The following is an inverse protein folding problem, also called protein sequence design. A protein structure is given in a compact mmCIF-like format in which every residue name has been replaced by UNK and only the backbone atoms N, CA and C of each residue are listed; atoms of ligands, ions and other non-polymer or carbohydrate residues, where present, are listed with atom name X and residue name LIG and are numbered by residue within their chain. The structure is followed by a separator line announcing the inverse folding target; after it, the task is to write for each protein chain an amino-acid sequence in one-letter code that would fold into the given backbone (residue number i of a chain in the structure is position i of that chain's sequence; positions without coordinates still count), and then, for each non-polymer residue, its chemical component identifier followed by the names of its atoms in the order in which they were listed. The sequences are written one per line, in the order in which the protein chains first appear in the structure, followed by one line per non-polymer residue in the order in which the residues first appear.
data_IF_444239272046
#
_entry.id   IF_444239272046
#
_cell.length_a   1.000
_cell.length_b   1.000
_cell.length_c   1.000
_cell.angle_alpha   90.00
_cell.angle_beta   90.00
_cell.angle_gamma   90.00
#
_symmetry.space_group_name_H-M   'P 1'
#
loop_
_entity.id
_entity.type
_entity.pdbx_description
1 polymer ?
#
# COMPACT_ATOMS: atom_id res chain seq x y z
N UNK A 1 21.96 20.31 -12.13
CA UNK A 1 21.77 18.48 -12.64
C UNK A 1 20.68 17.57 -11.84
N UNK A 2 19.89 17.70 -12.38
CA UNK A 2 18.41 16.58 -11.82
C UNK A 2 19.07 15.32 -11.40
N UNK A 3 19.18 14.39 -9.88
CA UNK A 3 19.12 13.49 -9.91
C UNK A 3 18.28 12.39 -10.50
N UNK A 4 17.20 12.80 -11.10
CA UNK A 4 16.29 12.13 -11.99
C UNK A 4 16.46 12.23 -13.62
N UNK A 5 17.59 13.28 -14.13
CA UNK A 5 17.79 13.12 -15.41
C UNK A 5 18.64 12.03 -16.21
N UNK A 6 17.60 11.04 -17.10
CA UNK A 6 18.06 10.10 -17.67
C UNK A 6 17.81 8.91 -17.53
N UNK A 7 17.23 9.02 -16.00
CA UNK A 7 16.74 7.43 -15.33
C UNK A 7 15.39 7.33 -16.16
N UNK A 8 15.02 6.01 -16.19
CA UNK A 8 13.87 5.29 -16.55
C UNK A 8 12.79 5.38 -15.39
N UNK A 9 11.93 5.84 -15.27
CA UNK A 9 10.88 5.41 -14.46
C UNK A 9 10.77 4.93 -13.26
N UNK A 10 11.28 3.32 -13.59
CA UNK A 10 11.43 2.62 -12.76
C UNK A 10 12.91 2.89 -12.08
N UNK A 11 14.26 3.24 -12.81
CA UNK A 11 15.02 3.96 -11.80
C UNK A 11 14.46 5.17 -10.88
N UNK A 12 13.82 6.37 -11.39
CA UNK A 12 12.91 7.35 -10.64
C UNK A 12 12.32 6.52 -9.16
N UNK A 13 11.76 5.81 -9.72
CA UNK A 13 11.29 5.42 -8.41
C UNK A 13 12.08 4.48 -7.00
N UNK A 14 13.19 3.80 -7.63
CA UNK A 14 14.22 3.50 -7.00
C UNK A 14 15.23 4.37 -6.44
N UNK A 15 15.49 5.10 -6.90
CA UNK A 15 16.23 6.83 -6.38
C UNK A 15 15.06 7.04 -5.33
N UNK A 16 13.95 7.56 -5.38
CA UNK A 16 13.01 8.14 -4.49
C UNK A 16 13.31 7.35 -3.36
N UNK A 17 12.77 6.31 -3.57
CA UNK A 17 12.45 5.27 -2.57
C UNK A 17 14.05 5.54 -1.69
N UNK A 18 15.49 5.11 -2.26
CA UNK A 18 16.23 4.91 -1.85
C UNK A 18 16.74 6.37 -0.62
N UNK A 19 16.23 7.71 -1.42
CA UNK A 19 16.88 8.33 -0.91
C UNK A 19 15.76 8.96 0.61
N UNK A 20 14.54 8.72 0.20
CA UNK A 20 13.55 8.34 1.04
C UNK A 20 13.59 7.62 2.32
N UNK A 21 13.97 6.41 2.42
CA UNK A 21 14.23 5.31 3.07
C UNK A 21 15.75 4.88 4.11
N UNK A 22 16.39 4.89 3.03
CA UNK A 22 17.83 4.89 3.05
C UNK A 22 18.65 5.67 3.43
N UNK A 23 18.79 6.97 3.29
CA UNK A 23 19.62 8.17 3.41
C UNK A 23 18.93 9.30 4.15
N UNK A 24 19.88 9.43 5.71
CA UNK A 24 19.27 10.13 6.59
C UNK A 24 18.97 11.57 6.60
N UNK A 25 19.41 12.38 5.48
CA UNK A 25 18.98 13.51 5.14
C UNK A 25 17.38 13.46 4.24
N UNK A 26 16.61 13.65 4.52
CA UNK A 26 15.30 13.54 3.59
C UNK A 26 14.28 12.54 4.32
N UNK A 27 12.55 13.03 4.39
CA UNK A 27 11.88 12.69 4.48
C UNK A 27 11.05 11.45 4.62
N UNK A 28 10.99 10.36 5.72
CA UNK A 28 11.03 8.98 5.66
C UNK A 28 9.14 8.93 5.11
N UNK A 29 8.98 8.04 3.97
CA UNK A 29 7.87 7.51 3.10
C UNK A 29 6.65 6.97 4.21
N UNK A 30 5.78 7.61 4.41
CA UNK A 30 4.37 7.29 4.92
C UNK A 30 3.80 6.32 4.26
N UNK A 31 2.78 5.82 5.57
CA UNK A 31 2.36 4.10 4.84
C UNK A 31 1.58 4.31 3.18
N UNK A 32 1.06 5.12 2.98
CA UNK A 32 0.02 5.39 2.11
C UNK A 32 1.20 5.58 0.98
N UNK A 33 2.15 6.30 0.99
CA UNK A 33 3.21 6.59 -0.16
C UNK A 33 3.90 5.20 -0.42
N UNK A 34 4.12 4.03 0.79
CA UNK A 34 4.97 2.79 0.45
C UNK A 34 3.67 2.32 -0.25
N UNK A 35 2.26 1.94 0.19
CA UNK A 35 1.19 1.39 -0.60
C UNK A 35 0.94 1.24 -2.36
N UNK A 36 1.30 2.66 -2.36
CA UNK A 36 1.09 3.16 -3.73
C UNK A 36 2.62 2.86 -4.83
N UNK A 37 3.70 3.08 -4.02
CA UNK A 37 4.56 2.30 -4.68
C UNK A 37 4.47 1.32 -5.32
N UNK A 38 4.33 0.41 -3.86
CA UNK A 38 4.28 -1.16 -4.65
C UNK A 38 3.19 -1.57 -5.15
N UNK A 39 2.29 -0.72 -5.57
CA UNK A 39 1.07 -1.09 -6.12
C UNK A 39 1.30 -0.62 -7.79
N UNK A 40 2.26 0.79 -7.48
CA UNK A 40 3.10 1.36 -9.36
C UNK A 40 3.70 -0.13 -9.57
N UNK A 41 4.35 -0.33 -8.96
CA UNK A 41 5.30 -1.28 -9.14
C UNK A 41 4.86 -2.76 -9.58
N UNK A 42 3.94 -3.34 -8.85
CA UNK A 42 3.22 -4.65 -9.26
C UNK A 42 2.41 -4.65 -10.72
N UNK A 43 1.56 -2.73 -11.10
CA UNK A 43 1.31 -2.80 -11.87
C UNK A 43 2.15 -2.71 -13.57
N UNK A 44 3.34 -2.13 -13.16
CA UNK A 44 4.31 -2.01 -14.48
C UNK A 44 5.29 -3.93 -14.90
N UNK A 45 5.07 -4.56 -13.66
CA UNK A 45 5.39 -5.41 -13.68
C UNK A 45 4.70 -6.45 -14.44
N UNK A 46 3.61 -6.53 -14.21
CA UNK A 46 1.91 -7.12 -15.14
C UNK A 46 2.40 -6.65 -16.39
N UNK A 47 2.31 -5.11 -16.58
CA UNK A 47 2.11 -4.72 -18.03
C UNK A 47 4.04 -5.29 -18.76
N UNK A 48 4.76 -5.74 -18.22
CA UNK A 48 6.54 -6.13 -18.89
C UNK A 48 6.06 -7.93 -18.60
N UNK A 49 5.22 -8.20 -18.14
CA UNK A 49 4.75 -9.79 -17.73
C UNK A 49 3.51 -10.55 -18.15
N UNK A 50 2.89 -9.82 -19.67
CA UNK A 50 1.20 -10.40 -19.55
C UNK A 50 0.82 -11.79 -19.40
N UNK A 51 1.95 -12.52 -20.47
CA UNK A 51 1.62 -13.73 -20.46
C UNK A 51 2.31 -14.48 -19.21
N UNK A 52 2.30 -14.04 -18.29
CA UNK A 52 3.28 -14.88 -16.93
C UNK A 52 2.16 -14.94 -15.93
N UNK A 53 1.96 -16.62 -15.58
CA UNK A 53 1.23 -16.90 -14.39
C UNK A 53 1.25 -15.65 -13.31
N UNK A 54 0.32 -15.32 -12.45
CA UNK A 54 -0.08 -14.16 -11.43
C UNK A 54 1.02 -14.49 -10.00
N UNK A 55 0.93 -15.77 -9.77
CA UNK A 55 2.47 -16.46 -8.67
C UNK A 55 3.57 -16.14 -9.26
N UNK A 56 3.56 -16.16 -10.48
CA UNK A 56 5.36 -15.79 -10.93
C UNK A 56 5.66 -14.06 -10.92
N UNK A 57 4.74 -13.23 -11.04
CA UNK A 57 4.43 -11.94 -11.36
C UNK A 57 4.82 -11.43 -10.05
N UNK A 58 3.80 -11.85 -8.83
CA UNK A 58 4.37 -12.04 -7.27
C UNK A 58 5.64 -11.97 -6.81
N UNK A 59 5.73 -13.13 -7.29
CA UNK A 59 7.21 -13.78 -6.76
C UNK A 59 8.40 -12.40 -7.19
N UNK A 60 8.46 -12.06 -8.51
CA UNK A 60 9.18 -11.52 -9.02
C UNK A 60 9.00 -10.15 -9.08
N UNK A 61 7.47 -9.05 -8.34
CA UNK A 61 7.66 -7.82 -7.86
C UNK A 61 7.80 -7.98 -6.06
N UNK A 62 8.25 -9.01 -5.36
CA UNK A 62 8.67 -9.14 -4.34
C UNK A 62 9.87 -8.92 -4.21
N UNK A 63 10.32 -9.61 -4.78
CA UNK A 63 11.93 -9.31 -5.41
C UNK A 63 12.89 -8.51 -5.38
N UNK A 64 11.65 -7.74 -6.40
CA UNK A 64 12.26 -6.48 -7.03
C UNK A 64 12.10 -5.44 -5.15
N UNK A 65 10.99 -5.41 -4.86
CA UNK A 65 10.76 -5.14 -3.31
C UNK A 65 11.89 -5.30 -2.15
N UNK A 66 12.45 -6.82 -2.60
CA UNK A 66 13.81 -6.65 -1.36
C UNK A 66 14.74 -6.08 -2.07
N UNK A 67 15.26 -6.30 -3.40
CA UNK A 67 15.99 -5.12 -3.90
C UNK A 67 15.68 -3.66 -3.06
N UNK A 68 14.83 -3.42 -3.90
CA UNK A 68 14.57 -1.64 -3.31
C UNK A 68 14.86 -1.42 -1.85
N UNK A 69 14.40 -2.28 -0.72
CA UNK A 69 14.24 -2.21 0.96
C UNK A 69 15.38 -2.36 0.84
N UNK A 70 16.25 -2.96 0.09
CA UNK A 70 17.84 -3.08 1.04
C UNK A 70 17.40 -4.47 1.41
N UNK A 71 16.17 -5.30 1.98
CA UNK A 71 15.94 -6.39 3.37
C UNK A 71 16.16 -7.53 2.23
N UNK A 72 15.98 -8.59 3.10
CA UNK A 72 15.44 -10.05 3.13
C UNK A 72 14.19 -9.92 2.40
N UNK A 73 14.00 -11.10 1.64
CA UNK A 73 12.43 -11.51 1.10
C UNK A 73 11.78 -11.32 2.45
N UNK A 74 12.21 -12.55 3.68
CA UNK A 74 11.54 -12.34 4.64
C UNK A 74 10.85 -11.62 5.52
N UNK A 75 12.47 -10.31 6.07
CA UNK A 75 12.13 -9.05 6.42
C UNK A 75 10.87 -8.20 5.38
N UNK A 76 10.84 -8.16 4.09
CA UNK A 76 9.73 -7.78 3.38
C UNK A 76 8.87 -8.17 3.97
N UNK A 77 8.29 -9.55 3.16
CA UNK A 77 7.25 -10.19 4.04
C UNK A 77 6.74 -10.12 5.12
N UNK A 78 7.62 -9.81 6.34
CA UNK A 78 7.01 -9.88 7.88
C UNK A 78 6.92 -8.01 8.04
N UNK A 79 8.06 -6.67 7.58
CA UNK A 79 7.62 -5.82 7.44
C UNK A 79 6.72 -5.18 7.01
N UNK A 80 6.13 -5.42 5.67
CA UNK A 80 5.53 -5.05 4.28
C UNK A 80 4.21 -5.96 4.53
N UNK A 81 3.67 -6.93 5.37
CA UNK A 81 2.84 -7.64 4.51
C UNK A 81 1.45 -7.10 4.13
N UNK A 82 1.05 -6.15 5.07
CA UNK A 82 0.11 -4.89 4.97
C UNK A 82 -0.13 -4.37 3.54
N UNK A 83 1.11 -3.90 3.54
CA UNK A 83 1.45 -2.83 2.44
C UNK A 83 1.71 -3.64 1.19
N UNK A 84 1.95 -4.94 1.28
CA UNK A 84 2.17 -5.96 0.01
C UNK A 84 0.73 -6.37 -0.22
N UNK A 85 -0.34 -6.09 0.58
CA UNK A 85 -1.43 -6.86 0.41
C UNK A 85 -2.26 -5.63 0.11
N UNK A 86 -2.56 -4.41 0.22
CA UNK A 86 -2.61 -3.35 -0.25
C UNK A 86 -3.06 -3.27 -1.33
N UNK A 87 -1.45 -3.14 -1.48
CA UNK A 87 -0.97 -2.59 -2.83
C UNK A 87 -1.11 -4.14 -3.92
N UNK A 88 -1.22 -5.01 -3.65
CA UNK A 88 -2.08 -5.86 -4.57
C UNK A 88 -3.38 -6.31 -4.95
N UNK A 89 -3.94 -5.13 -4.58
CA UNK A 89 -5.77 -5.01 -4.60
C UNK A 89 -5.52 -4.26 -6.29
N UNK A 90 -6.66 -4.75 -6.88
CA UNK A 90 -6.71 -3.86 -8.13
C UNK A 90 -8.00 -3.84 -8.16
N UNK A 91 -8.66 -2.72 -9.47
CA UNK A 91 -10.00 -2.30 -10.13
C UNK A 91 -11.20 -1.53 -8.88
N UNK A 92 -12.42 -2.12 -8.33
CA UNK A 92 -13.22 -0.72 -7.05
C UNK A 92 -12.30 -1.25 -5.79
N UNK A 93 -11.47 -2.22 -5.42
CA UNK A 93 -11.06 -2.38 -4.30
C UNK A 93 -9.68 -1.60 -4.30
N UNK A 94 -8.82 -1.46 -5.28
CA UNK A 94 -8.18 -0.02 -4.94
C UNK A 94 -8.80 0.68 -5.67
N UNK A 95 -9.41 1.63 -6.08
CA UNK A 95 -10.09 2.83 -6.00
C UNK A 95 -10.60 3.00 -4.15
N UNK A 96 -11.36 1.91 -3.71
CA UNK A 96 -11.59 2.63 -2.36
C UNK A 96 -10.75 3.14 -1.40
N UNK A 97 -9.55 2.10 -1.74
CA UNK A 97 -8.49 2.46 -1.03
C UNK A 97 -7.70 3.82 -0.76
N UNK A 98 -7.55 4.00 -2.48
CA UNK A 98 -7.54 5.41 -2.79
C UNK A 98 -8.08 6.39 -1.84
N UNK A 99 -9.78 6.03 -2.14
CA UNK A 99 -10.54 6.95 -1.51
C UNK A 99 -9.94 7.06 0.33
N UNK A 100 -10.06 6.21 0.88
CA UNK A 100 -9.39 6.13 2.44
C UNK A 100 -8.44 6.89 2.39
N UNK A 101 -7.26 7.24 1.51
CA UNK A 101 -5.95 7.73 1.32
C UNK A 101 -6.57 9.12 1.38
N UNK A 102 -6.87 10.06 0.62
CA UNK A 102 -7.44 10.84 0.36
C UNK A 102 -8.63 11.91 1.52
N UNK A 103 -9.14 10.53 1.76
CA UNK A 103 -10.22 11.08 3.47
C UNK A 103 -9.55 11.19 4.29
N UNK A 104 -8.08 10.53 4.94
CA UNK A 104 -7.61 10.60 5.62
C UNK A 104 -6.25 11.92 5.96
N UNK A 105 -6.22 12.34 4.26
CA UNK A 105 -5.46 13.28 3.77
C UNK A 105 -5.95 14.63 4.76
N UNK A 106 -7.57 14.53 3.91
CA UNK A 106 -8.61 15.81 3.95
C UNK A 106 -9.25 15.73 5.69
N UNK A 107 -8.27 14.77 6.37
CA UNK A 107 -8.94 14.86 7.61
C UNK A 107 -10.29 14.34 8.40
N UNK A 108 -10.71 13.83 6.96
CA UNK A 108 -12.81 13.71 6.99
C UNK A 108 -12.93 12.17 7.78
N UNK A 109 -11.73 11.46 8.42
CA UNK A 109 -12.11 10.14 9.02
C UNK A 109 -12.56 10.73 10.48
N UNK A 110 -13.68 9.52 10.77
CA UNK A 110 -14.17 9.68 12.37
C UNK A 110 -13.30 9.37 13.21
N UNK A 111 -13.27 10.73 14.73
CA UNK A 111 -12.13 10.52 15.19
C UNK A 111 -11.09 11.06 14.74
N UNK A 112 -10.63 10.67 13.66
CA UNK A 112 -9.47 11.48 13.27
C UNK A 112 -8.65 12.39 14.30
N UNK A 113 -7.13 12.35 14.67
CA UNK A 113 -6.92 13.24 15.25
C UNK A 113 -5.82 14.28 14.51
N UNK A 114 -5.55 15.77 14.69
CA UNK A 114 -5.06 16.74 13.79
C UNK A 114 -3.40 15.81 13.64
N UNK A 115 -2.89 15.46 14.68
CA UNK A 115 -1.21 15.03 13.98
C UNK A 115 -1.13 13.32 14.10
N UNK A 116 -2.36 13.04 14.14
CA UNK A 116 -2.50 11.17 13.87
C UNK A 116 -2.02 11.15 12.40
N UNK A 117 -1.55 9.83 12.31
CA UNK A 117 -0.24 9.51 10.97
C UNK A 117 -1.31 7.97 11.15
N UNK A 118 -1.06 8.28 9.68
CA UNK A 118 -2.07 6.30 8.91
C UNK A 118 -0.60 5.55 9.22
N UNK A 119 -1.12 4.72 10.27
CA UNK A 119 0.01 3.49 9.94
C UNK A 119 -0.47 2.25 9.46
N UNK A 120 -0.04 0.75 9.15
CA UNK A 120 -0.76 -0.54 8.74
C UNK A 120 -1.79 -0.94 10.09
N UNK A 121 -2.11 -0.33 11.10
CA UNK A 121 -2.72 -1.01 12.09
C UNK A 121 -4.38 -1.55 12.01
N UNK A 122 -5.15 -0.41 11.55
CA UNK A 122 -6.22 -0.51 10.95
C UNK A 122 -6.52 -1.62 9.72
N UNK A 123 -5.50 -2.22 9.13
CA UNK A 123 -5.61 -2.09 7.98
C UNK A 123 -5.06 -4.59 8.51
N UNK A 124 -4.94 -4.71 9.22
CA UNK A 124 -4.40 -6.13 9.61
C UNK A 124 -4.86 -7.08 9.88
N UNK A 125 -6.72 -6.97 9.44
CA UNK A 125 -7.21 -7.88 8.96
C UNK A 125 -8.04 -8.26 7.94
N UNK A 126 -7.86 -6.83 7.07
CA UNK A 126 -8.36 -6.51 5.69
C UNK A 126 -7.87 -7.63 4.84
N UNK A 127 -7.02 -8.60 5.20
CA UNK A 127 -6.46 -9.39 3.81
C UNK A 127 -7.57 -10.96 4.25
N UNK A 128 -8.22 -10.67 5.38
CA UNK A 128 -9.00 -12.55 6.32
C UNK A 128 -10.31 -12.10 5.38
N UNK A 129 -10.70 -10.85 4.78
CA UNK A 129 -11.50 -10.60 4.06
C UNK A 129 -12.05 -11.46 2.59
N UNK A 130 -12.83 -12.18 2.60
CA UNK A 130 -12.94 -13.21 1.51
C UNK A 130 -13.94 -11.96 0.46
N UNK A 131 -14.87 -11.68 0.65
CA UNK A 131 -15.37 -10.90 -0.56
C UNK A 131 -15.12 -9.78 -0.57
N UNK A 132 -15.41 -9.36 -1.98
CA UNK A 132 -14.54 -7.96 -2.75
C UNK A 132 -15.79 -7.05 -2.00
N UNK A 133 -16.80 -6.98 -2.39
CA UNK A 133 -18.15 -6.60 -1.84
C UNK A 133 -17.59 -5.81 -0.49
N UNK A 134 -17.70 -6.92 0.61
CA UNK A 134 -17.34 -6.73 1.93
C UNK A 134 -16.07 -5.40 1.82
N UNK A 135 -14.99 -6.05 1.20
CA UNK A 135 -14.00 -4.93 1.35
C UNK A 135 -14.06 -3.59 0.90
N UNK A 136 -15.08 -3.60 -0.29
CA UNK A 136 -15.59 -2.40 -0.79
C UNK A 136 -16.31 -1.47 -0.55
N UNK A 137 -17.26 -2.03 0.61
CA UNK A 137 -18.52 -1.78 1.43
C UNK A 137 -17.78 -1.07 2.90
N UNK A 138 -16.79 -1.88 3.38
CA UNK A 138 -15.80 -1.51 4.79
C UNK A 138 -15.40 -0.13 4.31
N UNK A 139 -14.41 -0.22 2.88
CA UNK A 139 -13.44 0.26 2.66
C UNK A 139 -14.17 2.46 2.63
N UNK A 140 -15.28 2.07 1.93
CA UNK A 140 -16.37 3.35 1.87
C UNK A 140 -16.84 3.97 3.06
N UNK A 141 -17.37 2.83 4.03
CA UNK A 141 -17.51 3.52 5.32
C UNK A 141 -16.79 3.99 6.28
N UNK A 142 -14.96 3.80 5.98
CA UNK A 142 -14.43 4.46 6.54
C UNK A 142 -13.89 5.53 5.61
N UNK A 143 -13.96 5.56 4.48
CA UNK A 143 -13.37 6.66 4.00
C UNK A 143 -14.91 7.98 3.96
N UNK A 144 -15.74 7.88 3.80
CA UNK A 144 -17.08 8.43 3.96
C UNK A 144 -16.94 9.47 5.70
N UNK A 145 -16.26 8.49 6.08
CA UNK A 145 -16.52 9.09 7.83
C UNK A 145 -17.49 8.26 8.84
N UNK A 146 -18.52 6.81 8.28
CA UNK A 146 -19.13 6.77 8.68
C UNK A 146 -18.67 5.84 10.38
N UNK A 147 -17.84 5.46 9.62
CA UNK A 147 -17.16 4.73 10.84
C UNK A 147 -15.43 5.07 11.53
N UNK A 148 -14.54 5.00 12.24
CA UNK A 148 -13.12 5.25 12.51
C UNK A 148 -12.15 4.18 12.06
N UNK A 149 -11.29 4.62 12.33
CA UNK A 149 -10.15 3.62 11.90
C UNK A 149 -10.06 2.07 13.01
N UNK A 150 -10.62 2.34 14.24
CA UNK A 150 -10.87 1.43 15.00
C UNK A 150 -11.75 0.71 15.29
N UNK A 151 -13.17 1.20 14.27
CA UNK A 151 -14.33 0.24 13.56
C UNK A 151 -14.12 -0.56 12.70
N UNK A 152 -13.27 0.05 12.03
CA UNK A 152 -12.86 -0.52 10.78
C UNK A 152 -11.83 -2.02 10.77
N UNK A 153 -11.16 -1.95 11.96
CA UNK A 153 -10.45 -2.51 12.16
C UNK A 153 -11.09 -3.75 12.83
N UNK A 154 -11.86 -3.84 14.04
CA UNK A 154 -13.14 -4.69 14.10
C UNK A 154 -13.90 -5.43 13.36
N UNK A 155 -14.30 -4.53 12.53
CA UNK A 155 -15.46 -5.01 11.36
C UNK A 155 -14.58 -6.02 10.07
N UNK A 156 -13.36 -5.65 10.19
CA UNK A 156 -12.48 -6.54 9.41
C UNK A 156 -12.05 -7.76 9.88
N UNK A 157 -11.94 -7.81 11.34
CA UNK A 157 -12.26 -9.09 12.06
C UNK A 157 -13.30 -10.00 12.20
N UNK A 158 -14.32 -9.24 12.38
CA UNK A 158 -15.57 -9.63 12.17
C UNK A 158 -16.01 -10.16 10.78
N UNK A 159 -16.04 -9.72 10.15
CA UNK A 159 -15.86 -10.28 8.48
C UNK A 159 -15.12 -11.40 7.91
N UNK A 160 -14.58 -11.87 8.41
CA UNK A 160 -13.70 -13.28 8.32
C UNK A 160 -13.73 -14.48 7.61
N UNK A 161 -16.00 -14.53 7.76
CA UNK A 161 -16.13 -15.95 7.24
C UNK A 161 -15.75 -15.81 6.03
#
# INVERSE_FOLDING_TARGET
MDVYEGLSEEQCLYVAFSHNEIHEKSRKMNFQEKVTIFHRLLEKKKKSMPNKAPKVIAASWRADISTFTRKTRDEVKNSYKIHLYLASCFGRTWESIKMVFAAFDKKTIKGQKTNQKLTQYPFTHFSKIKAEMDKIHLLKSLASGEISLEEFRKECLASRT
#
